data_IF_302992115087
#
_entry.id   IF_302992115087
#
_cell.length_a   1.000
_cell.length_b   1.000
_cell.length_c   1.000
_cell.angle_alpha   90.00
_cell.angle_beta   90.00
_cell.angle_gamma   90.00
#
_symmetry.space_group_name_H-M   'P 1'
#
loop_
_entity.id
_entity.type
_entity.pdbx_description
1 polymer ?
#
# COMPACT_ATOMS: atom_id res chain seq x y z
N UNK A 1 -5.10 9.58 18.63
CA UNK A 1 -4.92 8.89 17.32
C UNK A 1 -3.71 9.09 16.67
N UNK A 2 -2.58 8.14 17.28
CA UNK A 2 -1.69 7.93 17.29
C UNK A 2 -1.27 6.99 16.02
N UNK A 3 -1.08 7.56 14.85
CA UNK A 3 -0.73 6.54 13.57
C UNK A 3 1.05 5.97 13.63
N UNK A 4 1.53 5.94 15.22
CA UNK A 4 3.03 5.38 15.27
C UNK A 4 3.15 4.01 14.76
N UNK A 5 3.37 3.56 13.53
CA UNK A 5 3.82 2.29 13.41
C UNK A 5 4.90 1.67 12.23
N UNK A 6 4.53 2.41 10.81
CA UNK A 6 4.89 2.65 9.79
C UNK A 6 6.17 3.38 9.93
N UNK A 7 6.90 2.60 10.66
CA UNK A 7 8.30 3.73 10.82
C UNK A 7 9.42 2.48 9.99
N UNK A 8 9.50 2.64 8.45
CA UNK A 8 11.07 2.71 7.31
C UNK A 8 11.39 3.41 7.75
N UNK A 9 12.77 3.78 8.37
CA UNK A 9 13.63 4.62 8.23
C UNK A 9 14.94 4.75 6.11
N UNK A 10 14.03 4.37 5.77
CA UNK A 10 14.85 4.24 4.13
C UNK A 10 14.07 4.16 3.06
N UNK A 11 14.89 4.16 1.81
CA UNK A 11 14.19 4.31 0.25
C UNK A 11 13.58 2.83 0.15
N UNK A 12 12.79 2.50 -0.77
CA UNK A 12 12.09 1.53 -1.55
C UNK A 12 12.47 1.34 -2.53
N UNK A 13 13.28 0.46 -2.76
CA UNK A 13 13.86 -0.53 -3.54
C UNK A 13 13.05 -0.96 -4.53
N UNK A 14 12.11 -1.90 -4.47
CA UNK A 14 11.13 -2.48 -4.92
C UNK A 14 10.32 -2.73 -4.87
N UNK A 15 9.48 -3.13 -5.85
CA UNK A 15 7.87 -3.49 -5.38
C UNK A 15 7.23 -4.31 -4.29
N UNK A 16 7.75 -5.18 -3.90
CA UNK A 16 8.05 -6.13 -3.05
C UNK A 16 8.16 -5.17 -1.44
N UNK A 17 8.88 -4.45 -1.15
CA UNK A 17 9.33 -3.63 -0.42
C UNK A 17 7.83 -2.51 0.03
N UNK A 18 7.20 -1.73 -0.91
CA UNK A 18 6.63 -1.46 -1.24
C UNK A 18 5.46 -1.91 -0.66
N UNK A 19 5.22 -2.95 -1.40
CA UNK A 19 3.85 -4.08 -1.02
C UNK A 19 3.70 -4.48 0.16
N UNK A 20 5.08 -4.84 1.06
CA UNK A 20 4.81 -4.86 2.48
C UNK A 20 4.56 -4.01 3.32
N UNK A 21 4.95 -2.72 3.02
CA UNK A 21 4.67 -1.72 3.69
C UNK A 21 3.17 -1.38 3.27
N UNK A 22 2.52 -1.67 2.66
CA UNK A 22 0.86 -1.56 2.36
C UNK A 22 0.33 -2.56 2.68
N UNK A 23 0.69 -3.66 2.99
CA UNK A 23 0.24 -4.48 3.43
C UNK A 23 -0.08 -4.55 5.25
N UNK A 24 1.28 -4.18 5.57
CA UNK A 24 1.26 -3.43 7.38
C UNK A 24 0.21 -2.42 7.17
N UNK A 25 0.33 -1.75 6.29
CA UNK A 25 -1.05 -0.25 6.84
C UNK A 25 -2.49 -1.10 7.00
N UNK A 26 -2.33 -1.83 5.67
CA UNK A 26 -4.04 -2.29 5.35
C UNK A 26 -4.39 -3.21 7.38
N UNK A 27 -3.17 -3.87 7.36
CA UNK A 27 -3.21 -4.65 8.67
C UNK A 27 -3.65 -3.94 10.22
N UNK A 28 -2.79 -3.20 10.31
CA UNK A 28 -2.92 -2.03 11.06
C UNK A 28 -4.03 -0.92 11.74
N UNK A 29 -5.29 -1.44 10.50
CA UNK A 29 -6.24 -0.82 10.46
C UNK A 29 -7.22 -1.29 10.42
N UNK A 30 -7.03 -3.17 10.88
CA UNK A 30 -8.00 -4.20 10.97
C UNK A 30 -8.48 -4.72 9.86
N UNK A 31 -8.17 -4.16 8.37
CA UNK A 31 -8.82 -4.63 7.14
C UNK A 31 -8.45 -5.97 6.74
N UNK A 32 -9.31 -6.98 6.44
CA UNK A 32 -8.97 -7.71 5.29
C UNK A 32 -8.75 -7.46 3.72
N UNK A 33 -8.35 -7.44 3.07
CA UNK A 33 -7.61 -7.22 1.82
C UNK A 33 -9.24 -6.97 1.10
N UNK A 34 -10.47 -8.29 1.64
CA UNK A 34 -11.88 -7.93 0.69
C UNK A 34 -12.29 -6.54 0.79
N UNK A 35 -12.42 -6.00 2.37
CA UNK A 35 -12.54 -4.81 2.89
C UNK A 35 -11.97 -3.82 2.66
N UNK A 36 -10.62 -3.77 2.52
CA UNK A 36 -10.16 -3.01 1.75
C UNK A 36 -10.19 -2.42 0.32
N UNK A 37 -10.19 -3.89 -0.21
CA UNK A 37 -10.67 -3.76 -2.27
C UNK A 37 -11.76 -2.94 -2.02
N UNK A 38 -12.62 -2.60 -1.25
CA UNK A 38 -13.96 -2.27 -1.09
C UNK A 38 -13.64 -1.09 -0.96
N UNK A 39 -13.29 -0.42 0.34
CA UNK A 39 -12.90 0.72 0.85
C UNK A 39 -12.11 1.54 -0.63
N UNK A 40 -10.85 0.90 -0.95
CA UNK A 40 -10.68 1.71 -2.03
C UNK A 40 -10.95 1.68 -3.80
N UNK A 41 -12.04 0.97 -3.71
CA UNK A 41 -12.32 0.98 -5.23
C UNK A 41 -11.45 -0.11 -6.29
N UNK A 42 -11.13 -0.88 -5.63
CA UNK A 42 -10.19 -1.59 -6.44
C UNK A 42 -10.72 -3.00 -6.44
N UNK A 43 -10.27 -3.63 -7.29
CA UNK A 43 -10.32 -5.60 -7.27
C UNK A 43 -9.45 -6.44 -5.75
N UNK A 44 -10.12 -7.03 -4.79
CA UNK A 44 -9.26 -7.91 -4.12
C UNK A 44 -8.43 -8.64 -4.98
N UNK A 45 -8.15 -8.84 -6.00
CA UNK A 45 -6.91 -9.61 -6.39
C UNK A 45 -6.16 -8.23 -7.22
N UNK A 46 -6.50 -6.96 -7.09
CA UNK A 46 -5.22 -6.20 -7.16
C UNK A 46 -4.56 -5.72 -6.13
N UNK A 47 -5.32 -5.58 -4.86
CA UNK A 47 -5.13 -5.64 -3.48
C UNK A 47 -3.87 -6.69 -3.24
N UNK A 48 -3.99 -7.91 -3.37
CA UNK A 48 -3.24 -8.95 -2.95
C UNK A 48 -2.15 -9.41 -4.13
N UNK A 49 -1.68 -8.54 -5.22
CA UNK A 49 -1.07 -9.19 -6.43
C UNK A 49 -0.21 -7.75 -6.01
N UNK A 50 -0.46 -6.30 -5.66
CA UNK A 50 0.61 -5.46 -4.79
C UNK A 50 0.63 -5.25 -3.75
N UNK A 51 0.07 -5.89 -2.93
CA UNK A 51 1.04 -6.57 -1.39
C UNK A 51 2.07 -7.01 -1.94
N UNK A 52 1.83 -8.48 -2.51
CA UNK A 52 2.77 -9.43 -2.81
C UNK A 52 4.01 -9.16 -3.96
N UNK A 53 3.99 -7.37 -4.38
CA UNK A 53 4.94 -6.61 -4.93
C UNK A 53 4.76 -7.04 -6.67
N UNK A 54 3.73 -7.70 -7.56
CA UNK A 54 3.83 -8.08 -8.92
C UNK A 54 4.62 -6.81 -9.37
N UNK A 55 5.00 -7.07 -10.33
CA UNK A 55 5.96 -6.18 -11.47
C UNK A 55 4.93 -5.43 -11.97
N UNK A 56 3.79 -6.05 -12.29
CA UNK A 56 2.89 -5.48 -13.48
C UNK A 56 2.01 -4.60 -12.44
N UNK A 57 1.52 -4.61 -11.27
CA UNK A 57 0.59 -3.35 -10.74
C UNK A 57 0.42 -1.90 -11.61
N UNK A 58 -1.08 -1.25 -12.31
CA UNK A 58 -1.38 -0.87 -12.68
C UNK A 58 -0.87 0.82 -11.66
N UNK A 59 0.18 2.05 -11.99
CA UNK A 59 0.53 3.05 -10.76
C UNK A 59 -0.63 3.84 -10.43
N UNK A 60 -1.44 4.20 -11.38
CA UNK A 60 -2.83 4.69 -11.08
C UNK A 60 -3.80 3.97 -10.10
N UNK A 61 -3.79 2.80 -9.49
CA UNK A 61 -4.51 2.23 -8.92
C UNK A 61 -3.76 2.03 -7.19
N UNK A 62 -2.28 2.09 -7.90
CA UNK A 62 -1.46 2.24 -6.81
C UNK A 62 -1.95 3.65 -6.01
N UNK A 63 -1.52 4.37 -6.33
CA UNK A 63 -2.04 5.82 -6.19
C UNK A 63 -3.47 5.85 -5.20
N UNK A 64 -4.65 5.20 -5.97
CA UNK A 64 -5.83 4.90 -5.23
C UNK A 64 -5.81 4.02 -4.22
N UNK A 65 -5.16 3.06 -3.72
CA UNK A 65 -4.60 2.43 -2.73
C UNK A 65 -4.11 3.06 -1.47
N UNK A 66 -3.21 3.96 -1.90
CA UNK A 66 -2.08 5.15 -0.97
C UNK A 66 -3.01 5.84 -0.31
N UNK A 67 -3.86 6.22 -1.04
CA UNK A 67 -5.13 7.62 -0.95
C UNK A 67 -6.10 6.57 -0.04
N UNK A 68 -6.46 5.93 -0.30
CA UNK A 68 -7.18 4.99 0.54
C UNK A 68 -6.80 4.47 1.86
N UNK A 69 -5.04 4.12 1.95
CA UNK A 69 -4.79 4.09 3.38
C UNK A 69 -4.57 5.53 4.14
N UNK A 70 -4.38 6.65 3.44
CA UNK A 70 -4.00 7.63 3.81
C UNK A 70 -2.75 7.57 4.11
N UNK A 71 -1.69 7.66 3.08
CA UNK A 71 -0.73 7.65 2.70
C UNK A 71 -0.44 8.54 1.60
N UNK A 72 1.12 9.30 1.64
CA UNK A 72 1.33 9.85 0.54
C UNK A 72 2.73 8.94 -0.05
N UNK A 73 2.93 9.20 -1.56
CA UNK A 73 4.04 8.84 -2.32
C UNK A 73 5.11 10.37 -2.77
N UNK A 74 5.94 10.22 -1.98
CA UNK A 74 6.88 11.26 -2.09
C UNK A 74 7.94 10.67 -3.09
N UNK A 75 8.99 11.73 -3.95
CA UNK A 75 10.13 11.64 -4.66
C UNK A 75 10.92 12.29 -4.45
N UNK A 76 12.36 11.76 -3.99
CA UNK A 76 13.63 12.88 -3.88
C UNK A 76 14.52 12.27 -4.23
N UNK A 77 15.39 13.25 -4.83
CA UNK A 77 16.22 13.16 -5.37
C UNK A 77 17.60 12.45 -3.95
N UNK A 78 18.27 11.82 -4.82
CA UNK A 78 18.97 10.53 -4.15
C UNK A 78 20.67 11.05 -3.92
#
# INVERSE_FOLDING_TARGET
>A
MSNQSISRSGPIRSGSELGAIIALARKSRGYTQQEFADIAGVGRRFVSDLENGKATVQLGKLLQVLTALGLDLEVKAR
#
